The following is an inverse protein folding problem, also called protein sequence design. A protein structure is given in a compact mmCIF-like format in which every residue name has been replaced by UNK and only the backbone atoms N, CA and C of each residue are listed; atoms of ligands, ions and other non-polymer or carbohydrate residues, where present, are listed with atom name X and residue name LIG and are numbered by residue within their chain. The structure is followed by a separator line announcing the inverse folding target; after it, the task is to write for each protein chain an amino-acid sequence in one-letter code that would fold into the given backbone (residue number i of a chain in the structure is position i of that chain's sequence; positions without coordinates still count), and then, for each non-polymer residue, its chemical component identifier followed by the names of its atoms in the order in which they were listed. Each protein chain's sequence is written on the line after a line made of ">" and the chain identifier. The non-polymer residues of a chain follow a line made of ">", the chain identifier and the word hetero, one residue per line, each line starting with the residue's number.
data_IF_236383562097
#
_entry.id   IF_236383562097
#
_cell.length_a   1.000
_cell.length_b   1.000
_cell.length_c   1.000
_cell.angle_alpha   90.00
_cell.angle_beta   90.00
_cell.angle_gamma   90.00
#
_symmetry.space_group_name_H-M   'P 1'
#
loop_
_entity.id
_entity.type
_entity.pdbx_description
1 polymer ?
#
# COMPACT_ATOMS: atom_id res chain seq x y z
N UNK A 1 10.23 -12.49 -28.20
CA UNK A 1 8.94 -13.12 -27.75
C UNK A 1 8.66 -12.14 -26.77
N UNK A 2 7.78 -11.49 -26.22
CA UNK A 2 6.88 -11.18 -25.55
C UNK A 2 7.95 -10.34 -24.15
N UNK A 3 7.90 -8.79 -24.22
CA UNK A 3 8.64 -8.11 -23.36
C UNK A 3 9.09 -8.48 -22.00
N UNK A 4 9.78 -8.28 -21.37
CA UNK A 4 10.29 -8.68 -19.79
C UNK A 4 9.55 -7.15 -19.48
N UNK A 5 9.12 -6.96 -19.00
CA UNK A 5 8.67 -6.10 -17.94
C UNK A 5 8.87 -4.96 -17.57
N UNK A 6 8.85 -4.61 -18.32
CA UNK A 6 9.44 -2.93 -17.91
C UNK A 6 8.84 -2.12 -16.92
N UNK A 7 10.00 -2.19 -15.85
CA UNK A 7 9.93 -2.08 -14.67
C UNK A 7 9.89 -0.61 -14.36
N UNK A 8 9.50 0.47 -14.79
CA UNK A 8 9.82 1.97 -14.59
C UNK A 8 8.81 2.26 -13.97
N UNK A 9 8.04 2.89 -13.18
CA UNK A 9 6.93 4.20 -13.06
C UNK A 9 6.51 4.90 -14.48
N UNK A 10 5.75 5.14 -14.89
CA UNK A 10 5.13 5.66 -16.30
C UNK A 10 5.81 7.39 -15.34
N UNK A 11 6.97 7.80 -16.61
CA UNK A 11 7.50 9.35 -16.30
C UNK A 11 6.82 10.15 -15.92
N UNK A 12 5.53 10.30 -16.42
CA UNK A 12 4.98 11.35 -15.82
C UNK A 12 3.55 11.87 -14.62
N UNK A 13 4.00 10.25 -14.03
CA UNK A 13 2.50 10.37 -12.52
C UNK A 13 2.84 11.50 -11.86
N UNK A 14 1.45 12.03 -11.82
CA UNK A 14 1.12 13.49 -10.82
C UNK A 14 1.22 12.38 -9.09
N UNK A 15 0.91 11.25 -8.91
CA UNK A 15 0.30 11.05 -8.05
C UNK A 15 1.84 10.62 -6.80
N UNK A 16 0.92 9.72 -5.59
CA UNK A 16 1.93 9.23 -4.64
C UNK A 16 2.16 8.37 -4.92
N UNK A 17 3.64 7.95 -4.89
CA UNK A 17 4.36 7.02 -5.16
C UNK A 17 5.21 6.22 -4.00
N UNK A 18 5.07 5.29 -3.75
CA UNK A 18 5.93 4.58 -2.84
C UNK A 18 7.52 4.01 -3.80
N UNK A 19 8.42 5.14 -3.10
CA UNK A 19 9.97 4.98 -3.30
C UNK A 19 10.67 3.34 -3.32
N UNK A 20 11.74 3.47 -4.14
CA UNK A 20 12.46 1.65 -4.09
C UNK A 20 12.80 1.86 -2.44
N UNK A 21 12.64 0.92 -2.09
CA UNK A 21 13.16 0.37 -0.80
C UNK A 21 14.43 0.53 -0.58
N UNK A 22 14.96 1.22 0.70
CA UNK A 22 16.36 1.67 1.12
C UNK A 22 16.70 0.51 1.79
N UNK A 23 18.25 0.50 2.45
CA UNK A 23 18.49 -0.61 3.01
C UNK A 23 18.30 -0.40 3.90
N UNK A 24 18.08 -1.59 4.95
CA UNK A 24 17.29 -1.95 6.10
C UNK A 24 15.91 -1.36 6.48
N UNK A 25 15.07 -1.50 5.24
CA UNK A 25 13.81 -1.05 5.71
C UNK A 25 12.87 -1.89 6.67
N UNK A 26 12.16 -1.36 7.62
CA UNK A 26 11.09 -2.06 8.11
C UNK A 26 10.02 -2.98 7.50
N UNK A 27 9.61 -3.83 8.26
CA UNK A 27 8.84 -4.73 7.22
C UNK A 27 7.68 -4.73 8.34
N UNK A 28 6.31 -5.12 7.03
CA UNK A 28 4.79 -4.60 7.78
C UNK A 28 4.52 -5.94 7.38
N UNK A 29 3.55 -6.82 8.93
CA UNK A 29 3.07 -7.12 9.34
C UNK A 29 1.67 -7.15 7.87
N UNK A 30 1.54 -8.31 6.78
CA UNK A 30 0.02 -8.29 5.93
C UNK A 30 -0.54 -9.75 6.19
N UNK A 31 -1.78 -8.90 6.47
CA UNK A 31 -2.51 -10.24 6.69
C UNK A 31 -3.34 -9.98 5.40
N UNK A 32 -3.94 -10.92 4.97
CA UNK A 32 -5.45 -11.07 4.04
C UNK A 32 -6.29 -10.24 4.47
N UNK A 33 -6.62 -9.55 3.82
CA UNK A 33 -8.11 -8.30 4.33
C UNK A 33 -9.45 -9.31 4.37
N UNK A 34 -9.64 -9.14 5.33
CA UNK A 34 -11.03 -9.67 6.15
C UNK A 34 -12.10 -8.61 6.30
N UNK A 35 -13.45 -8.86 5.94
CA UNK A 35 -14.85 -7.68 6.27
C UNK A 35 -15.07 -7.54 7.35
N UNK A 36 -14.18 -7.01 8.03
CA UNK A 36 -14.69 -6.61 9.79
C UNK A 36 -15.13 -5.63 9.74
N UNK A 37 -15.79 -4.93 8.88
CA UNK A 37 -16.60 -3.58 8.97
C UNK A 37 -17.48 -3.44 7.63
N UNK A 38 -19.06 -2.73 7.26
CA UNK A 38 -19.70 -2.68 5.83
C UNK A 38 -18.72 -1.45 5.54
N UNK A 39 -18.24 -0.23 6.48
CA UNK A 39 -17.93 1.14 6.16
C UNK A 39 -16.34 1.23 5.99
N UNK A 40 -15.87 1.20 5.21
CA UNK A 40 -14.17 1.77 5.44
C UNK A 40 -13.71 2.93 4.51
N UNK A 41 -13.28 3.94 4.90
CA UNK A 41 -13.24 5.25 4.27
C UNK A 41 -11.51 5.49 3.93
N UNK A 42 -11.43 5.61 1.77
CA UNK A 42 -9.99 6.14 1.54
C UNK A 42 -9.86 7.30 2.18
N UNK A 43 -8.31 7.41 2.71
CA UNK A 43 -8.02 8.83 2.95
C UNK A 43 -7.19 9.16 1.71
N UNK A 44 -6.41 8.19 1.72
CA UNK A 44 -5.11 8.60 1.00
C UNK A 44 -4.88 7.44 0.44
N UNK A 45 -3.68 7.48 -0.73
CA UNK A 45 -3.72 6.52 -2.28
C UNK A 45 -2.62 6.70 -2.54
N UNK A 46 -1.72 5.66 -3.10
CA UNK A 46 -0.79 5.70 -4.25
C UNK A 46 -1.27 5.13 -5.79
N UNK A 47 -0.73 6.02 -6.89
CA UNK A 47 -0.98 5.66 -8.25
C UNK A 47 -1.42 4.19 -8.51
N UNK A 48 -2.16 3.83 -9.67
CA UNK A 48 -1.55 2.48 -9.91
C UNK A 48 -0.58 2.18 -11.35
N UNK A 49 0.20 3.80 -11.58
CA UNK A 49 1.27 3.35 -12.47
C UNK A 49 2.03 2.38 -11.81
N UNK A 50 1.97 1.33 -10.42
CA UNK A 50 2.61 0.42 -10.49
C UNK A 50 2.16 -0.57 -9.77
N UNK A 51 2.38 -1.99 -9.70
CA UNK A 51 1.94 -2.97 -10.02
C UNK A 51 0.88 -3.24 -8.17
N UNK A 52 1.55 -2.57 -7.43
CA UNK A 52 1.29 -2.20 -6.29
C UNK A 52 0.37 -1.44 -5.73
N UNK A 53 -0.75 -1.18 -5.02
CA UNK A 53 -1.36 0.23 -4.67
C UNK A 53 -1.50 -0.24 -3.27
N UNK A 54 -1.28 0.85 -2.54
CA UNK A 54 -1.58 1.03 -1.09
C UNK A 54 -2.53 2.40 -0.67
N UNK A 55 -3.54 2.31 -0.11
CA UNK A 55 -4.61 2.95 0.86
C UNK A 55 -4.56 3.31 2.25
N UNK A 56 -4.27 4.52 2.57
CA UNK A 56 -4.40 4.65 3.30
C UNK A 56 -6.18 4.47 4.12
N UNK A 57 -6.67 3.76 4.70
CA UNK A 57 -7.85 3.57 5.33
C UNK A 57 -8.18 3.83 6.59
N UNK A 58 -9.31 4.06 6.64
CA UNK A 58 -9.95 4.39 7.95
C UNK A 58 -11.34 3.99 8.64
N UNK A 59 -11.63 3.19 9.73
CA UNK A 59 -12.80 2.90 10.73
C UNK A 59 -12.81 2.05 11.43
N UNK A 60 -14.25 2.61 12.20
CA UNK A 60 -14.42 2.45 13.60
C UNK A 60 -13.60 3.52 14.48
N UNK A 61 -12.83 4.06 13.80
CA UNK A 61 -11.84 5.42 14.67
C UNK A 61 -10.32 4.66 14.18
N UNK A 62 -10.16 3.87 14.19
CA UNK A 62 -9.08 3.31 13.72
C UNK A 62 -8.17 3.60 12.13
N UNK A 63 -7.17 3.40 12.14
CA UNK A 63 -6.99 3.56 10.76
C UNK A 63 -6.05 2.14 10.54
N UNK A 64 -5.54 1.93 8.86
CA UNK A 64 -4.69 0.64 8.40
C UNK A 64 -4.37 1.12 7.19
N UNK A 65 -3.51 0.30 6.57
CA UNK A 65 -2.94 0.72 5.19
C UNK A 65 -3.08 -0.73 4.68
N UNK A 66 -4.18 -0.36 3.44
CA UNK A 66 -4.45 -1.62 2.34
C UNK A 66 -3.43 -2.12 1.29
N UNK A 67 -3.03 -2.97 1.48
CA UNK A 67 -2.41 -2.91 0.07
C UNK A 67 -2.67 -4.07 -1.14
N UNK A 68 -3.09 -3.66 -2.63
CA UNK A 68 -4.02 -4.37 -3.33
C UNK A 68 -2.92 -4.63 -4.30
N UNK A 69 -2.56 -6.18 -4.95
CA UNK A 69 -1.58 -6.61 -6.06
C UNK A 69 -2.30 -7.66 -6.87
N UNK A 70 -2.13 -7.77 -8.13
CA UNK A 70 -2.52 -8.53 -9.01
C UNK A 70 -1.48 -9.85 -9.38
N UNK A 71 -0.92 -10.43 -8.29
CA UNK A 71 0.14 -11.33 -8.54
C UNK A 71 -0.55 -11.93 -9.30
N UNK A 72 0.16 -13.13 -11.41
CA UNK A 72 -0.59 -13.54 -11.74
C UNK A 72 -2.05 -13.17 -12.32
N UNK A 73 -2.44 -11.81 -12.53
CA UNK A 73 -3.65 -11.66 -12.72
C UNK A 73 -5.05 -11.94 -11.23
N UNK A 74 -3.97 -12.68 -10.30
CA UNK A 74 -5.40 -12.78 -9.41
C UNK A 74 -5.31 -11.34 -8.71
N UNK A 75 -6.56 -10.94 -7.83
CA UNK A 75 -6.00 -9.85 -7.04
C UNK A 75 -6.03 -10.14 -5.52
N UNK A 76 -5.11 -9.89 -4.83
CA UNK A 76 -4.78 -9.89 -3.42
C UNK A 76 -4.73 -8.65 -2.87
N UNK A 77 -5.78 -8.87 -1.59
CA UNK A 77 -5.75 -7.48 -0.96
C UNK A 77 -5.24 -8.05 0.69
N UNK A 78 -4.43 -7.33 0.86
CA UNK A 78 -4.27 -7.32 2.45
C UNK A 78 -4.02 -6.36 3.22
N UNK A 79 -4.00 -6.50 4.79
CA UNK A 79 -3.79 -4.84 5.32
C UNK A 79 -3.02 -5.59 6.32
N UNK A 80 -2.26 -4.22 6.57
CA UNK A 80 -1.43 -4.09 8.07
C UNK A 80 -2.51 -4.70 9.43
N UNK A 81 -1.80 -4.28 10.44
CA UNK A 81 -2.63 -4.14 11.66
C UNK A 81 -3.51 -2.86 11.60
N UNK A 82 -4.72 -2.89 12.52
CA UNK A 82 -5.31 -1.70 12.87
C UNK A 82 -5.15 -1.21 13.52
N UNK A 83 -4.58 0.14 13.82
CA UNK A 83 -3.98 0.51 15.11
C UNK A 83 -4.50 2.35 15.18
N UNK A 84 -3.81 3.14 16.06
CA UNK A 84 -4.73 4.41 16.07
C UNK A 84 -3.90 5.28 14.76
N UNK A 85 -4.80 6.27 14.80
CA UNK A 85 -4.22 7.29 13.83
C UNK A 85 -2.71 7.47 13.21
N UNK A 86 -2.23 7.88 14.60
CA UNK A 86 -0.68 7.89 14.84
C UNK A 86 0.22 7.14 14.77
N UNK A 87 0.05 6.13 15.14
CA UNK A 87 0.89 4.59 14.43
C UNK A 87 1.04 4.61 13.23
N UNK A 88 -0.58 4.92 12.30
CA UNK A 88 -0.82 4.34 10.80
C UNK A 88 -0.41 5.66 10.29
N UNK A 89 -0.63 6.61 10.23
CA UNK A 89 0.41 7.81 9.59
C UNK A 89 1.69 7.98 9.59
N UNK A 90 2.03 7.59 10.81
CA UNK A 90 3.75 7.46 10.65
C UNK A 90 4.16 6.41 9.66
N UNK A 91 3.11 4.77 9.84
CA UNK A 91 4.02 3.73 8.82
C UNK A 91 3.45 4.16 7.55
N UNK A 92 2.26 5.14 7.05
CA UNK A 92 2.25 5.61 5.94
C UNK A 92 3.36 6.21 5.05
N UNK A 93 4.01 7.17 5.85
CA UNK A 93 5.36 7.93 5.59
C UNK A 93 6.41 6.85 5.74
N UNK A 94 6.79 6.23 6.23
CA UNK A 94 7.79 5.44 5.91
C UNK A 94 7.44 4.16 4.75
N UNK A 95 6.50 3.64 4.73
CA UNK A 95 6.02 3.21 3.42
C UNK A 95 6.25 4.16 2.42
N UNK A 96 6.04 5.56 2.33
CA UNK A 96 5.70 5.65 1.18
C UNK A 96 7.03 6.35 0.70
N UNK A 97 8.05 6.70 2.15
CA UNK A 97 9.72 6.80 1.73
C UNK A 97 10.51 5.42 1.75
N UNK A 98 10.04 4.36 1.51
CA UNK A 98 10.50 3.20 1.11
C UNK A 98 11.36 2.60 2.40
N UNK A 99 11.10 3.13 3.52
CA UNK A 99 11.57 2.48 4.84
C UNK A 99 10.71 2.02 5.62
N UNK A 100 9.88 1.29 4.94
CA UNK A 100 8.77 0.20 5.25
C UNK A 100 8.07 -0.64 4.25
N UNK A 101 8.24 -1.64 4.01
CA UNK A 101 7.48 -2.88 3.23
C UNK A 101 6.57 -4.03 3.93
#
# INVERSE_FOLDING_TARGET
>A
MVDPQSREARVDCVGKHVYQVVGGYGSIDWLPAVPRTERVKVRDYTCDCRPIVYELCQAGGLRFIRRISRPNGRLVVEESRWSTSAVIDTLWGELLRGEAR
#
